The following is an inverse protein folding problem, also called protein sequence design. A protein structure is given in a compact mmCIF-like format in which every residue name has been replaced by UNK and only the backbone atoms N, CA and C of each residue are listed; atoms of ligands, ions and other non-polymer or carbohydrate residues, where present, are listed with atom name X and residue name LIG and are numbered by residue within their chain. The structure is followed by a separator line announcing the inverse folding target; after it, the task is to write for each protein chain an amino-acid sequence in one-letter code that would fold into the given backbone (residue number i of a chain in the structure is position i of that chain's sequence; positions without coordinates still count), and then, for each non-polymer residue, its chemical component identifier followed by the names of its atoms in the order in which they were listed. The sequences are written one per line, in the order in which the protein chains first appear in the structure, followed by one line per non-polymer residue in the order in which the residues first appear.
data_IF_001616847812
#
_entry.id   IF_001616847812
#
_cell.length_a   1.000
_cell.length_b   1.000
_cell.length_c   1.000
_cell.angle_alpha   90.00
_cell.angle_beta   90.00
_cell.angle_gamma   90.00
#
_symmetry.space_group_name_H-M   'P 1'
#
loop_
_entity.id
_entity.type
_entity.pdbx_description
1 polymer ?
#
# COMPACT_ATOMS: atom_id res chain seq x y z
N UNK A 1 3.79 -50.65 27.41
CA UNK A 1 4.61 -49.50 27.19
C UNK A 1 3.86 -49.23 25.62
N UNK A 2 3.83 -50.02 24.84
CA UNK A 2 3.76 -49.24 23.08
C UNK A 2 2.36 -48.23 23.07
N UNK A 3 1.50 -48.35 24.20
CA UNK A 3 -0.22 -47.62 24.12
C UNK A 3 0.29 -45.86 24.34
N UNK A 4 1.13 -46.11 25.32
CA UNK A 4 1.30 -44.39 25.94
C UNK A 4 2.33 -43.76 24.52
N UNK A 5 3.08 -44.44 23.98
CA UNK A 5 3.72 -43.73 22.51
C UNK A 5 3.12 -43.23 21.64
N UNK A 6 1.58 -43.92 21.38
CA UNK A 6 0.92 -43.79 20.02
C UNK A 6 0.08 -42.09 20.57
N UNK A 7 -0.14 -42.21 21.87
CA UNK A 7 -0.81 -41.19 22.32
C UNK A 7 -0.07 -39.38 22.88
N UNK A 8 1.67 -39.72 22.82
CA UNK A 8 2.56 -38.69 22.97
C UNK A 8 2.67 -38.00 21.50
N UNK A 9 2.35 -39.29 21.14
CA UNK A 9 2.86 -38.81 19.36
C UNK A 9 1.52 -37.56 18.80
N UNK A 10 0.30 -38.16 19.01
CA UNK A 10 -1.17 -37.46 18.46
C UNK A 10 -1.03 -36.01 19.06
N UNK A 11 -0.33 -36.22 20.74
CA UNK A 11 -0.62 -34.82 21.40
C UNK A 11 0.80 -33.72 20.64
N UNK A 12 2.25 -34.47 20.23
CA UNK A 12 2.95 -33.62 19.35
C UNK A 12 2.74 -33.60 17.66
N UNK A 13 1.66 -34.27 17.58
CA UNK A 13 1.22 -33.83 15.81
C UNK A 13 0.33 -32.57 16.13
N UNK A 14 -0.44 -32.39 17.19
CA UNK A 14 -1.63 -31.45 17.55
C UNK A 14 -0.77 -30.00 18.16
N UNK A 15 0.92 -29.84 18.47
CA UNK A 15 1.65 -28.82 18.89
C UNK A 15 2.21 -28.60 17.83
N UNK A 16 2.02 -29.31 16.67
CA UNK A 16 2.79 -28.78 15.27
C UNK A 16 1.53 -28.19 14.24
N UNK A 17 0.32 -28.13 14.48
CA UNK A 17 -0.81 -27.49 13.70
C UNK A 17 -0.82 -25.95 14.56
N UNK A 18 -0.07 -25.94 15.44
CA UNK A 18 0.00 -24.33 16.78
C UNK A 18 0.81 -23.18 15.88
N UNK A 19 1.48 -23.82 14.74
CA UNK A 19 1.79 -22.20 14.02
C UNK A 19 0.40 -21.67 13.27
N UNK A 20 -0.14 -20.69 13.93
CA UNK A 20 -1.76 -19.93 13.90
C UNK A 20 -0.61 -19.19 13.39
N UNK A 21 -1.49 -19.18 11.74
CA UNK A 21 -0.95 -17.76 11.05
C UNK A 21 -1.63 -16.42 11.21
N UNK A 22 -0.83 -16.25 12.37
CA UNK A 22 -0.55 -14.84 12.99
C UNK A 22 -0.54 -13.34 11.94
N UNK A 23 -0.38 -13.72 10.62
CA UNK A 23 -0.47 -12.57 9.20
C UNK A 23 -1.95 -12.47 9.49
N UNK A 24 -1.80 -11.42 10.31
CA UNK A 24 -3.09 -10.10 10.37
C UNK A 24 -3.02 -9.84 9.05
N UNK A 25 -3.93 -9.18 8.39
CA UNK A 25 -3.80 -8.42 7.16
C UNK A 25 -3.01 -6.90 7.38
N UNK A 26 -1.82 -6.96 6.42
CA UNK A 26 -1.05 -5.50 6.67
C UNK A 26 -1.87 -5.17 5.51
N UNK A 27 -1.96 -4.32 5.33
CA UNK A 27 -2.27 -3.01 5.17
C UNK A 27 -2.10 -1.71 4.60
N UNK A 28 -2.95 -0.41 3.49
CA UNK A 28 -1.87 0.99 3.73
C UNK A 28 -3.16 1.52 4.44
N UNK A 29 -3.25 1.89 5.76
CA UNK A 29 -4.40 2.79 6.48
C UNK A 29 -4.56 4.08 6.42
N UNK A 30 -3.76 4.63 5.60
CA UNK A 30 -3.94 6.01 5.05
C UNK A 30 -2.27 6.51 4.12
N UNK A 31 -2.69 7.39 3.38
CA UNK A 31 -1.70 8.35 2.52
C UNK A 31 -1.84 9.57 2.90
N UNK A 32 -1.14 10.18 3.43
CA UNK A 32 -1.07 11.33 3.41
C UNK A 32 -0.47 12.14 3.03
N UNK A 33 -0.37 13.62 1.86
CA UNK A 33 0.24 14.14 1.23
C UNK A 33 0.47 15.71 1.74
N UNK A 34 1.60 15.96 2.00
CA UNK A 34 1.86 17.82 2.14
C UNK A 34 3.05 18.11 1.15
N UNK A 35 2.68 19.72 0.92
CA UNK A 35 3.26 20.35 0.03
C UNK A 35 3.62 21.40 0.74
N UNK A 36 4.94 22.01 0.77
CA UNK A 36 5.21 22.92 1.79
C UNK A 36 4.74 23.14 3.25
N UNK A 37 4.57 22.16 3.32
CA UNK A 37 4.15 21.66 4.76
C UNK A 37 2.55 21.61 5.51
N UNK A 38 1.75 21.73 4.36
CA UNK A 38 0.21 22.06 4.60
C UNK A 38 -0.41 20.51 3.29
N UNK A 39 -1.24 19.63 4.51
CA UNK A 39 -1.79 18.69 4.14
C UNK A 39 -2.92 19.26 3.23
N UNK A 40 -2.84 18.23 1.92
CA UNK A 40 -3.34 18.39 0.40
C UNK A 40 -4.62 17.45 0.63
N UNK A 41 -5.65 17.93 0.25
CA UNK A 41 -6.79 17.15 0.03
C UNK A 41 -6.90 16.28 -1.68
N UNK A 42 -6.94 14.97 -1.71
CA UNK A 42 -6.76 13.94 -2.20
C UNK A 42 -8.39 13.59 -2.79
N UNK A 43 -8.13 13.33 -4.00
CA UNK A 43 -9.40 11.76 -4.76
C UNK A 43 -9.04 10.58 -4.74
N UNK A 44 -10.30 9.99 -4.90
CA UNK A 44 -9.62 8.33 -5.43
C UNK A 44 -9.98 8.54 -6.74
N UNK A 45 -8.76 8.03 -7.42
CA UNK A 45 -9.07 8.19 -9.04
C UNK A 45 -8.82 6.62 -9.59
N UNK A 46 -9.09 6.14 -10.47
CA UNK A 46 -8.23 4.85 -11.48
C UNK A 46 -7.77 5.28 -13.46
N UNK A 47 -7.02 4.96 -13.49
CA UNK A 47 -6.35 5.39 -15.29
C UNK A 47 -7.48 4.22 -15.79
N UNK A 48 -8.30 4.74 -16.92
CA UNK A 48 -9.19 4.41 -18.01
C UNK A 48 -7.92 3.70 -19.16
N UNK A 49 -7.98 2.83 -19.45
CA UNK A 49 -6.49 2.67 -20.48
C UNK A 49 -6.90 2.75 -21.78
N UNK A 50 -8.28 2.40 -21.93
CA UNK A 50 -8.85 2.50 -23.05
C UNK A 50 -9.61 4.14 -23.81
N UNK A 51 -9.37 4.72 -22.91
CA UNK A 51 -9.76 6.27 -23.02
C UNK A 51 -8.17 7.08 -22.77
N UNK A 52 -7.20 6.61 -22.67
CA UNK A 52 -6.04 7.23 -22.21
C UNK A 52 -6.00 8.48 -20.93
N UNK A 53 -6.99 7.96 -20.04
CA UNK A 53 -7.44 9.27 -19.45
C UNK A 53 -7.86 8.79 -17.61
N UNK A 54 -7.41 9.62 -16.55
CA UNK A 54 -7.73 9.57 -15.62
C UNK A 54 -9.24 9.52 -15.28
N UNK A 55 -9.97 9.16 -14.34
CA UNK A 55 -11.45 9.22 -13.69
C UNK A 55 -11.57 8.72 -12.75
N UNK A 56 -12.54 9.48 -11.98
CA UNK A 56 -12.90 9.92 -10.43
C UNK A 56 -13.82 8.15 -10.25
N UNK A 57 -13.47 7.46 -8.91
CA UNK A 57 -13.83 6.19 -8.85
C UNK A 57 -15.25 6.25 -8.20
N UNK A 58 -16.13 6.36 -8.63
CA UNK A 58 -17.33 5.79 -7.72
C UNK A 58 -17.64 4.32 -7.39
N UNK A 59 -17.23 4.28 -5.74
CA UNK A 59 -17.47 3.03 -5.67
C UNK A 59 -18.59 2.26 -5.96
N UNK A 60 -20.03 3.08 -5.89
CA UNK A 60 -21.13 2.52 -6.20
C UNK A 60 -21.48 1.86 -7.67
N UNK A 61 -20.63 2.67 -8.33
CA UNK A 61 -21.04 2.63 -9.78
C UNK A 61 -20.05 0.97 -10.68
N UNK A 62 -19.29 0.99 -10.11
CA UNK A 62 -17.77 -0.29 -10.03
C UNK A 62 -18.29 -1.39 -9.80
N UNK A 63 -18.80 -2.68 -10.73
CA UNK A 63 -19.09 -4.21 -10.69
C UNK A 63 -18.06 -4.47 -10.21
N UNK A 64 -17.22 -4.60 -10.95
CA UNK A 64 -16.20 -5.22 -10.52
C UNK A 64 -14.65 -4.50 -9.90
N UNK A 65 -13.78 -5.42 -9.50
CA UNK A 65 -12.40 -5.02 -8.56
C UNK A 65 -11.73 -4.09 -9.49
N UNK A 66 -11.48 -2.72 -9.26
CA UNK A 66 -10.68 -1.98 -9.89
C UNK A 66 -9.45 -1.49 -8.85
N UNK A 67 -8.22 -1.33 -9.58
CA UNK A 67 -6.86 -0.99 -9.15
C UNK A 67 -7.11 0.72 -9.29
N UNK A 68 -7.82 1.66 -8.08
CA UNK A 68 -7.50 2.94 -7.72
C UNK A 68 -5.98 3.42 -7.19
N UNK A 69 -5.55 4.89 -7.38
CA UNK A 69 -4.71 5.82 -6.72
C UNK A 69 -5.69 7.21 -6.01
N UNK A 70 -5.03 7.51 -5.11
CA UNK A 70 -5.48 8.57 -4.12
C UNK A 70 -4.48 9.79 -5.00
N UNK A 71 -5.19 10.26 -5.54
CA UNK A 71 -5.31 11.76 -6.55
C UNK A 71 -4.92 12.87 -5.89
N UNK A 72 -3.80 13.85 -6.12
CA UNK A 72 -3.64 14.78 -5.36
C UNK A 72 -3.02 15.57 -6.58
N UNK A 73 -3.90 17.54 -6.88
CA UNK A 73 -3.16 17.70 -7.37
C UNK A 73 -1.95 18.92 -7.19
N UNK A 74 -1.07 18.38 -7.59
CA UNK A 74 0.37 18.94 -6.84
C UNK A 74 1.20 19.51 -7.63
N UNK A 75 1.75 20.95 -7.49
CA UNK A 75 2.68 22.26 -8.33
C UNK A 75 3.56 21.38 -8.36
N UNK A 76 4.64 21.46 -9.28
CA UNK A 76 6.22 22.06 -9.46
C UNK A 76 6.77 22.86 -8.72
N UNK A 77 8.25 22.37 -8.60
CA UNK A 77 8.86 22.93 -8.26
C UNK A 77 8.71 23.00 -6.67
N UNK A 78 8.43 22.54 -5.52
CA UNK A 78 7.96 22.30 -4.11
C UNK A 78 8.10 21.05 -3.68
N UNK A 79 8.34 21.39 -2.31
CA UNK A 79 8.82 20.13 -1.92
C UNK A 79 7.42 19.22 -1.49
N UNK A 80 7.20 18.10 -2.13
CA UNK A 80 6.23 17.21 -1.57
C UNK A 80 6.64 15.63 -0.56
N UNK A 81 6.30 16.03 0.91
CA UNK A 81 6.39 14.98 1.64
C UNK A 81 5.20 13.81 1.79
N UNK A 82 5.10 12.60 0.98
CA UNK A 82 4.32 11.47 1.28
C UNK A 82 4.64 10.68 2.78
N UNK A 83 3.01 10.73 3.63
CA UNK A 83 3.60 9.76 4.61
C UNK A 83 2.45 8.11 4.22
N UNK A 84 2.93 7.29 4.28
CA UNK A 84 2.08 5.81 3.87
C UNK A 84 2.53 5.08 5.52
N UNK A 85 1.10 5.26 6.04
CA UNK A 85 0.78 4.58 7.19
C UNK A 85 0.45 3.16 6.92
N UNK A 86 0.77 2.27 7.11
CA UNK A 86 0.62 0.52 7.43
C UNK A 86 0.27 0.02 8.45
N UNK A 87 -0.89 -0.34 8.42
CA UNK A 87 -1.38 -1.29 9.53
C UNK A 87 -0.50 -2.89 9.34
N UNK A 88 -0.09 -3.03 10.24
CA UNK A 88 1.00 -4.20 10.66
C UNK A 88 0.92 -4.66 11.89
N UNK A 89 -0.19 -5.15 12.65
CA UNK A 89 -0.32 -5.76 13.70
C UNK A 89 0.76 -6.47 14.40
N UNK A 90 0.95 -7.77 13.41
CA UNK A 90 1.95 -9.04 13.83
C UNK A 90 3.12 -8.94 13.36
N UNK A 91 3.51 -7.82 12.89
CA UNK A 91 4.93 -7.74 12.07
C UNK A 91 5.63 -6.17 12.25
N UNK A 92 7.08 -6.40 11.80
CA UNK A 92 7.34 -5.20 11.96
C UNK A 92 8.20 -4.86 10.14
N UNK A 93 7.40 -4.11 9.63
CA UNK A 93 8.31 -3.82 8.59
C UNK A 93 9.30 -2.77 8.66
N UNK A 94 10.13 -3.14 8.14
CA UNK A 94 12.04 -2.82 7.55
C UNK A 94 11.83 -1.53 6.80
N UNK A 95 11.58 -2.15 5.53
CA UNK A 95 11.92 -1.04 4.58
C UNK A 95 10.59 -1.67 3.33
N UNK A 96 9.75 -0.62 2.48
CA UNK A 96 9.09 -0.60 1.57
C UNK A 96 9.83 -0.51 0.29
N UNK A 97 9.49 -1.35 -0.98
CA UNK A 97 9.35 -1.03 -2.30
C UNK A 97 8.74 0.02 -2.45
N UNK A 98 8.58 1.07 -3.45
CA UNK A 98 7.82 1.75 -4.01
C UNK A 98 8.29 1.52 -5.72
N UNK A 99 7.37 1.90 -6.90
CA UNK A 99 7.86 2.01 -7.97
C UNK A 99 6.93 3.39 -8.26
N UNK A 100 8.12 4.18 -9.14
CA UNK A 100 7.84 5.36 -9.68
C UNK A 100 7.51 5.18 -11.40
N UNK A 101 6.36 5.78 -11.84
CA UNK A 101 6.37 5.52 -12.66
C UNK A 101 5.30 7.01 -14.07
N UNK A 102 5.58 7.42 -15.20
CA UNK A 102 4.78 8.23 -15.91
C UNK A 102 3.56 7.85 -16.45
N UNK A 103 2.33 8.18 -16.39
CA UNK A 103 1.16 7.59 -16.83
C UNK A 103 0.99 6.49 -16.79
N UNK A 104 1.67 5.42 -15.77
CA UNK A 104 1.17 3.51 -15.65
C UNK A 104 2.06 3.03 -16.94
N UNK A 105 2.90 3.80 -17.53
CA UNK A 105 3.93 3.26 -18.56
C UNK A 105 5.01 2.49 -18.04
N UNK A 106 5.23 1.57 -18.24
CA UNK A 106 6.31 0.50 -17.82
C UNK A 106 7.88 0.47 -18.45
N UNK A 107 7.75 1.66 -18.99
CA UNK A 107 9.41 1.35 -19.33
C UNK A 107 9.88 3.14 -18.68
N UNK A 108 9.14 3.64 -18.29
CA UNK A 108 9.13 4.81 -17.37
C UNK A 108 9.44 4.14 -15.44
N UNK A 109 9.51 2.86 -14.99
CA UNK A 109 9.42 2.40 -14.32
C UNK A 109 10.82 2.83 -13.40
N UNK A 110 10.67 3.32 -12.70
CA UNK A 110 11.81 3.63 -11.58
C UNK A 110 11.63 2.56 -10.19
N UNK A 111 12.29 1.86 -9.50
CA UNK A 111 12.29 1.18 -8.26
C UNK A 111 12.98 2.27 -6.91
N UNK A 112 12.43 2.51 -5.65
CA UNK A 112 13.09 2.95 -5.10
C UNK A 112 12.50 2.18 -3.94
N UNK A 113 13.34 2.60 -2.81
CA UNK A 113 13.87 1.54 -1.18
C UNK A 113 13.16 2.31 -0.26
N UNK A 114 12.42 2.72 0.56
CA UNK A 114 12.64 3.71 1.78
C UNK A 114 12.31 2.70 3.48
N UNK A 115 13.36 3.03 4.34
CA UNK A 115 13.39 2.77 5.39
C UNK A 115 11.58 3.03 6.40
N UNK A 116 11.26 1.83 6.55
CA UNK A 116 10.25 2.43 7.70
C UNK A 116 10.84 3.14 8.93
N UNK A 117 10.14 4.14 9.76
CA UNK A 117 9.96 4.68 10.85
C UNK A 117 9.64 2.78 12.03
N UNK A 118 9.85 3.27 13.38
CA UNK A 118 10.09 2.82 14.55
C UNK A 118 8.80 2.08 14.41
N UNK A 119 7.88 1.02 14.75
CA UNK A 119 6.30 1.16 14.84
C UNK A 119 5.85 1.52 16.01
N UNK A 120 4.87 2.16 15.55
CA UNK A 120 3.96 2.54 16.51
C UNK A 120 2.75 2.01 17.14
N UNK A 121 2.16 1.64 17.87
CA UNK A 121 1.39 0.53 17.96
C UNK A 121 1.02 -0.86 17.32
N UNK A 122 -0.15 -0.59 16.15
CA UNK A 122 -0.04 -1.35 14.68
C UNK A 122 0.51 -0.96 13.95
N UNK A 123 0.99 0.56 13.96
CA UNK A 123 1.00 1.07 12.82
C UNK A 123 2.35 1.05 12.21
N UNK A 124 3.08 0.85 11.19
CA UNK A 124 4.49 1.45 10.54
C UNK A 124 4.19 2.56 9.69
N UNK A 125 4.81 3.35 9.86
CA UNK A 125 5.06 4.89 9.04
C UNK A 125 6.27 4.64 8.07
N UNK A 126 5.79 5.16 7.09
CA UNK A 126 6.92 5.48 5.68
C UNK A 126 6.89 6.40 5.11
N UNK A 127 8.14 7.21 5.13
CA UNK A 127 7.83 8.93 4.93
C UNK A 127 8.87 8.81 3.83
N UNK A 128 7.99 9.47 2.42
CA UNK A 128 8.99 9.71 1.44
C UNK A 128 9.07 11.17 0.91
N UNK A 129 10.32 12.17 1.14
CA UNK A 129 10.19 13.75 0.47
C UNK A 129 11.10 13.09 -1.01
N UNK A 130 9.79 14.15 -1.49
CA UNK A 130 10.47 15.02 -2.95
C UNK A 130 11.17 16.14 -3.55
N UNK A 131 12.20 16.19 -3.04
CA UNK A 131 12.73 17.95 -2.72
C UNK A 131 12.80 18.36 -4.54
N UNK A 132 12.59 19.85 -4.44
CA UNK A 132 12.54 20.49 -5.60
C UNK A 132 11.47 19.19 -6.91
N UNK A 133 10.88 19.08 -6.25
CA UNK A 133 9.69 18.19 -7.21
C UNK A 133 9.29 18.53 -9.02
N UNK A 134 10.04 18.02 -10.38
CA UNK A 134 10.12 18.16 -11.14
C UNK A 134 9.23 17.76 -12.49
N UNK A 135 8.08 16.96 -11.44
CA UNK A 135 7.42 16.37 -12.41
C UNK A 135 7.77 15.16 -13.59
N UNK A 136 8.92 14.83 -13.14
CA UNK A 136 9.59 13.20 -13.93
C UNK A 136 8.76 12.29 -13.91
N UNK A 137 8.00 11.98 -12.61
CA UNK A 137 6.77 10.99 -12.44
C UNK A 137 5.18 11.80 -12.48
N UNK A 138 4.58 10.70 -12.54
CA UNK A 138 3.34 11.24 -11.79
C UNK A 138 2.86 10.10 -11.63
N UNK A 139 3.06 8.60 -11.19
CA UNK A 139 2.55 7.81 -10.31
C UNK A 139 3.52 7.33 -9.51
N UNK A 140 3.33 7.02 -7.88
CA UNK A 140 4.19 6.14 -6.86
C UNK A 140 3.29 5.31 -6.57
N UNK A 141 3.76 3.74 -6.76
CA UNK A 141 3.00 2.48 -6.77
C UNK A 141 3.69 1.83 -5.45
N UNK A 142 2.94 1.67 -4.73
CA UNK A 142 3.15 0.88 -3.48
C UNK A 142 3.03 -0.70 -4.02
N UNK A 143 3.94 -1.68 -4.48
CA UNK A 143 3.35 -2.72 -4.98
C UNK A 143 3.36 -4.19 -3.95
N UNK A 144 2.84 -4.81 -3.83
CA UNK A 144 1.93 -5.98 -3.03
C UNK A 144 2.52 -6.95 -2.73
N UNK A 145 3.79 -6.92 -3.07
CA UNK A 145 4.63 -7.72 -2.82
C UNK A 145 5.74 -7.79 -1.55
N UNK A 146 5.21 -7.47 -0.48
CA UNK A 146 5.76 -7.82 1.03
C UNK A 146 4.93 -8.64 0.85
N UNK A 147 5.77 -10.82 0.91
CA UNK A 147 5.53 -11.78 1.47
C UNK A 147 4.84 -12.57 0.54
N UNK A 148 5.30 -14.16 1.04
CA UNK A 148 4.53 -15.31 0.13
C UNK A 148 3.17 -15.26 0.26
N UNK A 149 2.15 -14.54 1.11
CA UNK A 149 1.03 -14.79 0.49
C UNK A 149 0.52 -12.80 0.70
N UNK A 150 1.30 -12.11 0.17
CA UNK A 150 1.36 -10.74 -0.06
C UNK A 150 0.60 -9.76 0.61
N UNK A 151 0.91 -8.60 1.08
CA UNK A 151 -0.11 -7.27 1.52
C UNK A 151 -1.28 -7.33 1.08
N UNK A 152 -2.53 -7.84 1.39
CA UNK A 152 -3.74 -7.93 0.47
C UNK A 152 -3.86 -6.05 1.21
N UNK A 153 -4.18 -5.14 0.11
CA UNK A 153 -4.56 -4.13 -0.09
C UNK A 153 -6.17 -4.26 -0.12
N UNK A 154 -6.52 -3.59 1.30
CA UNK A 154 -7.84 -3.50 1.21
C UNK A 154 -8.02 -2.27 2.41
N UNK A 155 -8.17 -1.15 1.47
CA UNK A 155 -8.59 -0.14 2.22
C UNK A 155 -9.35 0.23 3.19
N UNK A 156 -9.23 0.31 4.45
CA UNK A 156 -9.98 0.71 5.89
C UNK A 156 -11.28 1.29 5.54
N UNK A 157 -11.46 2.14 4.80
CA UNK A 157 -12.27 3.21 4.50
C UNK A 157 -13.42 2.58 3.98
N UNK A 158 -13.20 0.78 3.42
CA UNK A 158 -14.58 0.14 2.63
C UNK A 158 -13.98 -1.13 3.03
N UNK A 159 -14.47 -1.85 3.88
CA UNK A 159 -13.74 -3.10 3.73
C UNK A 159 -14.55 -4.26 2.76
N UNK A 160 -15.36 -3.45 2.50
CA UNK A 160 -16.82 -4.25 1.27
C UNK A 160 -16.48 -3.46 -0.06
N UNK A 161 -15.43 -2.75 0.03
CA UNK A 161 -15.42 -1.78 -1.20
C UNK A 161 -14.88 -2.70 -2.40
N UNK A 162 -14.99 -2.28 -3.49
CA UNK A 162 -14.78 -3.05 -4.71
C UNK A 162 -13.59 -3.04 -5.62
N UNK A 163 -12.10 -1.80 -4.55
CA UNK A 163 -10.96 -1.80 -5.35
C UNK A 163 -9.67 -1.27 -4.15
N UNK A 164 -8.43 -1.82 -5.16
CA UNK A 164 -7.25 -1.61 -4.27
C UNK A 164 -6.77 -0.52 -4.77
N UNK A 165 -6.63 0.33 -3.88
CA UNK A 165 -5.50 1.45 -4.11
C UNK A 165 -4.18 1.12 -4.11
N UNK A 166 -3.49 1.54 -4.94
CA UNK A 166 -2.00 0.95 -5.02
C UNK A 166 -1.13 2.22 -5.01
N UNK A 167 -1.39 3.16 -4.68
CA UNK A 167 -0.21 3.98 -4.25
C UNK A 167 -1.19 5.93 -4.83
N UNK A 168 -0.08 6.62 -4.80
CA UNK A 168 -0.44 8.18 -5.33
C UNK A 168 -0.42 8.31 -6.82
N UNK A 169 -1.24 9.04 -6.95
CA UNK A 169 -1.45 9.62 -8.25
C UNK A 169 -1.40 11.16 -8.31
N UNK A 170 -0.32 11.99 -8.91
CA UNK A 170 0.22 13.62 -9.23
C UNK A 170 -0.08 13.91 -10.43
N UNK A 171 -1.64 14.43 -10.25
CA UNK A 171 -1.96 15.29 -11.13
C UNK A 171 -1.27 17.01 -10.86
N UNK A 172 -0.06 17.09 -12.16
CA UNK A 172 0.53 17.90 -12.11
C UNK A 172 -0.45 19.25 -12.62
N UNK A 173 -0.43 20.19 -11.85
CA UNK A 173 -1.13 21.76 -12.40
C UNK A 173 -0.01 22.17 -12.78
#
# INVERSE_FOLDING_TARGET
MKKYLLVLLILAIFSLVGCIDTSGPNYIESIDVYVDGELLEGKVQYYNQEQNKWLDFDDYKEKEKINVYYTFNVPLDKEIKIIINFYTPNTTMKEVKVVSSKNLDSNTNQTHFFDSEEKEDENTKVIITLEDFDGSFDVLKVPSWMGSNGIRYQGKKHPDGNYTILGVHFKLD
#
